data_IF_014351507561
#
_entry.id   IF_014351507561
#
_cell.length_a   1.000
_cell.length_b   1.000
_cell.length_c   1.000
_cell.angle_alpha   90.00
_cell.angle_beta   90.00
_cell.angle_gamma   90.00
#
_symmetry.space_group_name_H-M   'P 1'
#
loop_
_entity.id
_entity.type
_entity.pdbx_description
1 polymer ?
#
# COMPACT_ATOMS: atom_id res chain seq x y z
N UNK A 1 -16.27 6.30 -21.43
CA UNK A 1 -15.12 8.06 -21.30
C UNK A 1 -14.71 8.02 -19.91
N UNK A 2 -13.92 7.73 -19.28
CA UNK A 2 -13.59 7.49 -17.95
C UNK A 2 -12.96 8.99 -18.11
N UNK A 3 -13.51 10.02 -17.48
CA UNK A 3 -13.15 11.39 -16.51
C UNK A 3 -12.62 10.99 -16.20
N UNK A 4 -10.63 10.76 -16.16
CA UNK A 4 -9.99 10.80 -14.78
C UNK A 4 -9.48 12.13 -14.76
N UNK A 5 -9.76 12.47 -13.70
CA UNK A 5 -9.24 13.59 -12.97
C UNK A 5 -7.93 14.20 -12.62
N UNK A 6 -7.28 14.77 -13.37
CA UNK A 6 -6.06 14.86 -13.38
C UNK A 6 -5.53 16.06 -12.46
N UNK A 7 -4.56 15.42 -11.43
CA UNK A 7 -4.03 16.63 -10.40
C UNK A 7 -2.99 17.25 -11.01
N UNK A 8 -2.41 18.26 -11.60
CA UNK A 8 -1.27 18.39 -11.78
C UNK A 8 -0.35 19.31 -10.80
N UNK A 9 1.05 18.44 -10.57
CA UNK A 9 2.41 18.85 -9.72
C UNK A 9 1.80 19.30 -8.07
N UNK A 10 0.87 18.10 -8.02
CA UNK A 10 0.80 18.21 -6.00
C UNK A 10 1.50 17.29 -5.62
N UNK A 11 2.07 17.90 -4.29
CA UNK A 11 3.47 17.12 -3.89
C UNK A 11 3.09 16.27 -3.49
N UNK A 12 3.62 15.00 -2.81
CA UNK A 12 2.93 14.49 -2.39
C UNK A 12 2.34 14.06 -0.66
N UNK A 13 2.47 14.84 0.10
CA UNK A 13 1.89 15.47 1.47
C UNK A 13 0.70 15.72 1.19
N UNK A 14 0.43 16.53 0.37
CA UNK A 14 -0.75 16.87 0.29
C UNK A 14 -1.70 16.00 -0.40
N UNK A 15 -1.06 15.45 -1.89
CA UNK A 15 -2.47 14.36 -2.09
C UNK A 15 -2.24 13.66 -1.19
N UNK A 16 -1.76 12.50 -0.41
CA UNK A 16 -1.44 11.88 0.86
C UNK A 16 -3.11 12.34 2.01
N UNK A 17 -3.08 13.48 2.44
CA UNK A 17 -3.86 13.97 2.92
C UNK A 17 -5.02 14.42 2.54
N UNK A 18 -4.94 14.48 1.33
CA UNK A 18 -6.11 14.93 0.25
C UNK A 18 -7.09 13.88 0.15
N UNK A 19 -6.02 12.46 -0.02
CA UNK A 19 -6.65 11.26 -0.16
C UNK A 19 -7.42 10.83 1.22
N UNK A 20 -6.60 10.82 2.46
CA UNK A 20 -7.32 10.63 3.73
C UNK A 20 -8.35 11.32 3.78
N UNK A 21 -8.60 12.30 3.51
CA UNK A 21 -9.55 13.21 4.25
C UNK A 21 -11.08 12.73 3.09
N UNK A 22 -10.42 12.76 1.66
CA UNK A 22 -11.44 12.43 0.47
C UNK A 22 -11.92 11.28 1.15
N UNK A 23 -11.60 10.15 2.09
CA UNK A 23 -11.80 8.84 2.49
C UNK A 23 -12.60 9.05 4.09
N UNK A 24 -12.08 9.72 4.58
CA UNK A 24 -12.65 9.97 6.20
C UNK A 24 -13.93 11.26 5.52
N UNK A 25 -14.23 11.71 4.46
CA UNK A 25 -15.38 12.51 4.62
C UNK A 25 -16.19 11.59 3.32
N UNK A 26 -15.83 11.14 2.84
CA UNK A 26 -16.48 9.61 1.94
C UNK A 26 -16.77 11.06 0.55
N UNK A 27 -15.65 11.77 0.65
CA UNK A 27 -15.69 12.71 -1.12
C UNK A 27 -15.59 11.77 -1.79
N UNK A 28 -16.52 11.25 -3.03
CA UNK A 28 -15.92 10.08 -4.20
C UNK A 28 -15.09 10.76 -5.18
N UNK A 29 -15.88 11.51 -5.50
CA UNK A 29 -15.25 12.54 -6.08
C UNK A 29 -13.53 12.82 -6.33
N UNK A 30 -13.36 12.98 -4.95
CA UNK A 30 -12.02 13.64 -4.22
C UNK A 30 -11.14 11.97 -4.55
N UNK A 31 -11.74 10.78 -3.67
CA UNK A 31 -11.54 9.50 -3.75
C UNK A 31 -10.97 9.06 -5.09
N UNK A 32 -11.79 9.42 -6.23
CA UNK A 32 -11.46 8.48 -7.47
C UNK A 32 -10.22 9.29 -8.50
N UNK A 33 -9.85 10.63 -7.99
CA UNK A 33 -9.27 11.56 -8.56
C UNK A 33 -7.89 10.96 -7.92
N UNK A 34 -7.67 11.07 -6.54
CA UNK A 34 -6.58 10.74 -5.71
C UNK A 34 -6.15 9.00 -6.11
N UNK A 35 -6.80 8.26 -5.91
CA UNK A 35 -6.54 6.82 -6.08
C UNK A 35 -5.23 6.64 -7.53
N UNK A 36 -5.52 6.67 -8.35
CA UNK A 36 -4.64 6.64 -9.70
C UNK A 36 -3.35 7.69 -9.50
N UNK A 37 -3.01 8.52 -9.10
CA UNK A 37 -2.04 9.67 -8.59
C UNK A 37 -1.56 9.10 -7.08
N UNK A 38 -1.84 8.68 -6.42
CA UNK A 38 -1.01 7.59 -5.36
C UNK A 38 -0.75 6.61 -6.19
N UNK A 39 -1.34 6.10 -6.43
CA UNK A 39 -0.84 4.75 -7.66
C UNK A 39 0.70 5.35 -8.28
N UNK A 40 0.84 6.46 -8.96
CA UNK A 40 1.73 6.49 -9.71
C UNK A 40 2.84 7.17 -9.10
N UNK A 41 2.98 7.32 -7.38
CA UNK A 41 3.52 7.57 -6.76
C UNK A 41 4.37 6.27 -6.03
N UNK A 42 4.22 5.08 -6.35
CA UNK A 42 4.61 3.88 -5.78
C UNK A 42 6.16 3.60 -5.56
N UNK A 43 6.77 4.17 -6.97
CA UNK A 43 8.35 3.97 -7.17
C UNK A 43 9.13 5.04 -5.49
N UNK A 44 8.77 6.58 -5.56
CA UNK A 44 8.54 7.59 -4.81
C UNK A 44 8.64 7.02 -3.65
N UNK A 45 7.22 6.88 -3.06
CA UNK A 45 6.99 7.08 -1.78
C UNK A 45 6.15 5.69 -1.47
N UNK A 46 6.81 4.22 -1.95
CA UNK A 46 6.43 3.10 -1.44
C UNK A 46 6.05 2.44 -0.95
N UNK A 47 6.54 3.12 0.79
CA UNK A 47 5.80 2.38 2.01
C UNK A 47 4.28 3.14 1.99
N UNK A 48 4.52 4.52 2.37
CA UNK A 48 2.98 5.79 2.41
C UNK A 48 1.70 5.03 1.45
N UNK A 49 2.53 4.96 0.66
CA UNK A 49 1.40 4.10 -0.99
C UNK A 49 1.09 2.74 -0.28
N UNK A 50 1.79 2.03 -0.30
CA UNK A 50 1.30 0.64 0.20
C UNK A 50 0.36 0.71 1.73
N UNK A 51 0.36 1.55 2.40
CA UNK A 51 -0.16 1.91 3.94
C UNK A 51 -1.62 2.29 3.71
N UNK A 52 -1.52 3.58 2.26
CA UNK A 52 -2.87 3.68 1.97
C UNK A 52 -3.55 2.98 1.08
N UNK A 53 -3.03 2.22 0.48
CA UNK A 53 -3.80 0.74 -0.32
C UNK A 53 -4.41 -0.01 0.22
N UNK A 54 -3.21 -0.45 1.34
CA UNK A 54 -3.78 -1.41 2.57
C UNK A 54 -5.34 -0.86 3.55
N UNK A 55 -4.73 0.41 3.63
CA UNK A 55 -5.58 1.06 4.61
C UNK A 55 -7.35 0.99 4.03
N UNK A 56 -7.40 1.16 2.87
CA UNK A 56 -8.38 2.08 1.99
C UNK A 56 -9.08 0.18 1.17
N UNK A 57 -8.13 -0.44 0.86
CA UNK A 57 -8.60 -1.92 0.47
C UNK A 57 -8.18 -1.74 -1.42
N UNK A 58 -7.33 -0.91 -1.56
CA UNK A 58 -6.98 -0.67 -3.01
C UNK A 58 -5.37 -2.02 -3.32
N UNK A 59 -6.43 -3.20 -3.75
CA UNK A 59 -5.28 -3.95 -4.07
C UNK A 59 -4.55 -4.25 -5.15
N UNK A 60 -4.97 -3.13 -6.37
CA UNK A 60 -4.36 -3.30 -7.26
C UNK A 60 -2.88 -2.19 -7.28
N UNK A 61 -2.78 -1.24 -6.28
CA UNK A 61 -2.17 -0.21 -5.47
C UNK A 61 -1.03 -0.93 -4.55
N UNK A 62 -1.61 -2.00 -3.87
CA UNK A 62 -0.68 -2.69 -3.36
C UNK A 62 -0.10 -3.89 -4.07
N UNK A 63 0.05 -4.53 -4.79
CA UNK A 63 0.15 -5.19 -5.71
C UNK A 63 1.58 -4.89 -6.40
N UNK A 64 1.39 -3.74 -6.81
CA UNK A 64 2.41 -2.80 -7.53
C UNK A 64 3.60 -1.78 -6.46
N UNK A 65 2.83 -1.45 -5.55
CA UNK A 65 3.88 -1.05 -4.30
C UNK A 65 4.50 -1.96 -3.47
N UNK A 66 4.23 -3.30 -3.53
CA UNK A 66 4.77 -4.17 -2.69
C UNK A 66 6.03 -4.42 -2.96
N UNK A 67 6.14 -4.68 -4.31
CA UNK A 67 7.20 -5.22 -4.77
C UNK A 67 8.98 -4.04 -4.45
N UNK A 68 8.47 -2.85 -4.40
CA UNK A 68 8.83 -1.65 -4.10
C UNK A 68 9.82 -1.39 -2.21
N UNK A 69 8.94 -2.21 -1.33
CA UNK A 69 9.31 -2.60 -0.07
C UNK A 69 9.71 -3.86 0.53
N UNK A 70 10.24 -4.31 -0.54
CA UNK A 70 11.13 -5.90 -0.26
C UNK A 70 12.29 -5.73 0.06
N UNK A 71 12.55 -6.29 1.16
CA UNK A 71 13.79 -5.96 1.99
C UNK A 71 13.89 -4.87 3.22
N UNK A 72 12.44 -4.07 3.62
CA UNK A 72 12.38 -3.32 4.56
C UNK A 72 12.30 -4.49 5.85
N UNK A 73 12.52 -4.03 6.98
CA UNK A 73 12.61 -4.78 8.20
C UNK A 73 11.21 -4.89 8.85
N UNK A 74 10.94 -5.99 9.05
CA UNK A 74 9.89 -6.49 9.63
C UNK A 74 9.42 -5.29 11.19
N UNK A 75 9.80 -5.07 11.49
CA UNK A 75 9.98 -4.13 12.73
C UNK A 75 9.23 -2.79 12.42
N UNK A 76 9.57 -2.60 11.09
CA UNK A 76 9.93 -0.95 10.55
C UNK A 76 8.27 -1.40 10.09
N UNK A 77 8.28 -2.25 9.48
CA UNK A 77 6.91 -2.46 8.80
C UNK A 77 5.61 -2.27 9.75
N UNK A 78 5.44 -3.13 10.72
CA UNK A 78 4.68 -3.27 11.88
C UNK A 78 4.50 -1.91 13.03
N UNK A 79 5.24 -0.74 12.54
CA UNK A 79 4.75 0.58 13.22
C UNK A 79 4.17 1.40 12.02
N UNK A 80 4.30 1.08 10.96
CA UNK A 80 3.99 2.09 9.80
C UNK A 80 2.29 1.07 9.67
N UNK A 81 2.43 0.15 9.66
CA UNK A 81 1.27 -0.36 9.30
C UNK A 81 -0.02 -0.33 10.09
N UNK A 82 -1.71 -0.30 9.80
CA UNK A 82 -2.55 0.00 10.65
C UNK A 82 -2.85 -0.78 11.21
N UNK A 83 -2.43 -1.97 11.48
CA UNK A 83 -3.08 -3.19 12.02
C UNK A 83 -2.45 -4.82 12.01
N UNK A 84 -2.42 -5.54 12.67
CA UNK A 84 -1.91 -7.01 12.61
C UNK A 84 -2.59 -7.55 10.91
N UNK A 85 -3.78 -7.14 10.48
CA UNK A 85 -4.55 -7.68 9.38
C UNK A 85 -3.64 -7.59 7.91
N UNK A 86 -3.11 -5.87 8.05
CA UNK A 86 -2.77 -5.55 7.04
C UNK A 86 -1.05 -5.80 6.66
N UNK A 87 -0.52 -6.07 8.30
CA UNK A 87 0.82 -6.98 7.80
C UNK A 87 0.84 -8.13 7.62
N UNK A 88 -0.16 -9.02 7.94
CA UNK A 88 -0.68 -10.24 7.28
C UNK A 88 -0.52 -10.51 5.51
N UNK A 89 -1.32 -9.30 5.36
CA UNK A 89 -1.50 -8.53 3.64
C UNK A 89 -0.29 -8.45 3.13
N UNK A 90 0.60 -7.89 3.78
CA UNK A 90 2.50 -7.47 3.56
C UNK A 90 3.09 -8.80 2.99
N UNK A 91 3.01 -9.43 4.38
CA UNK A 91 4.21 -10.18 4.42
C UNK A 91 3.96 -11.54 3.24
N UNK A 92 2.67 -11.65 2.94
CA UNK A 92 2.17 -12.85 1.59
C UNK A 92 2.66 -12.12 0.24
N UNK A 93 2.89 -10.97 -0.17
CA UNK A 93 3.37 -10.42 -1.26
C UNK A 93 5.05 -9.74 -1.29
N UNK A 94 5.40 -10.05 -0.36
CA UNK A 94 6.79 -9.46 0.31
C UNK A 94 7.84 -10.92 0.21
N UNK A 95 7.12 -11.98 0.21
CA UNK A 95 7.59 -13.54 0.32
C UNK A 95 6.87 -14.49 -0.64
N UNK A 96 8.17 -14.54 -2.07
CA UNK A 96 7.07 -15.66 -2.76
C UNK A 96 6.77 -17.32 -1.98
N UNK A 97 5.71 -17.41 -2.23
CA UNK A 97 4.99 -18.69 -1.70
C UNK A 97 6.11 -19.70 -1.36
N UNK A 98 6.85 -20.38 -2.40
CA UNK A 98 8.04 -21.11 -2.19
C UNK A 98 8.90 -20.89 -0.62
N UNK A 99 8.79 -19.52 -0.38
CA UNK A 99 9.79 -19.18 0.84
C UNK A 99 8.84 -19.53 2.01
N UNK A 100 8.03 -18.85 1.99
CA UNK A 100 7.23 -19.54 2.99
C UNK A 100 6.60 -20.83 3.18
N UNK A 101 6.70 -21.33 2.40
CA UNK A 101 6.50 -22.74 2.49
C UNK A 101 7.69 -23.48 3.05
N UNK A 102 8.74 -22.77 2.53
CA UNK A 102 10.17 -23.29 3.87
C UNK A 102 10.84 -22.75 4.91
N UNK A 103 9.72 -21.62 5.63
CA UNK A 103 9.87 -21.55 6.63
C UNK A 103 9.07 -22.17 7.75
N UNK A 104 7.47 -22.21 6.53
CA UNK A 104 6.95 -23.43 7.29
C UNK A 104 7.47 -24.63 7.78
N UNK A 105 7.57 -25.23 6.64
CA UNK A 105 8.63 -26.80 7.02
C UNK A 105 10.07 -26.61 8.04
N UNK A 106 10.79 -25.88 8.20
CA UNK A 106 11.97 -25.17 9.06
C UNK A 106 11.19 -25.33 10.94
N UNK A 107 9.61 -25.24 10.83
CA UNK A 107 9.25 -25.06 12.46
C UNK A 107 8.71 -26.16 12.77
N UNK A 108 8.45 -27.38 11.40
CA UNK A 108 8.41 -28.87 11.66
C UNK A 108 9.29 -29.82 12.11
N UNK A 109 10.45 -29.09 11.97
CA UNK A 109 12.18 -29.61 12.38
C UNK A 109 12.55 -29.31 13.90
N UNK A 110 12.10 -28.89 14.78
CA UNK A 110 12.30 -28.91 15.83
C UNK A 110 11.68 -29.56 17.38
#
# INVERSE_FOLDING_TARGET
MEFIIIMEDVEFDLLARLAEAAHKYRVYSAMVACRPQMKVQHDKHPVEVLVYALKHGHGDITDVAAPFTVGRRAEEMLKVLPSQAEYTKWVRPSYPVLELQLMEFSKDLI
#
